data_IF_930499890581
#
_entry.id   IF_930499890581
#
_cell.length_a   1.000
_cell.length_b   1.000
_cell.length_c   1.000
_cell.angle_alpha   90.00
_cell.angle_beta   90.00
_cell.angle_gamma   90.00
#
_symmetry.space_group_name_H-M   'P 1'
#
loop_
_entity.id
_entity.type
_entity.pdbx_description
1 polymer ?
#
# COMPACT_ATOMS: atom_id res chain seq x y z
N UNK A 1 -14.09 10.89 5.51
CA UNK A 1 -13.75 9.75 4.59
C UNK A 1 -13.53 10.00 3.28
N UNK A 2 -13.90 11.31 2.76
CA UNK A 2 -13.61 11.07 0.56
C UNK A 2 -12.25 11.27 0.84
N UNK A 3 -11.46 11.96 1.67
CA UNK A 3 -10.00 12.38 1.39
C UNK A 3 -9.30 10.64 1.47
N UNK A 4 -9.64 9.83 2.75
CA UNK A 4 -9.23 8.25 2.85
C UNK A 4 -9.83 7.62 1.61
N UNK A 5 -10.92 7.64 1.08
CA UNK A 5 -11.34 7.00 -0.10
C UNK A 5 -10.28 6.69 -1.28
N UNK A 6 -10.17 8.47 -1.52
CA UNK A 6 -9.08 8.59 -2.98
C UNK A 6 -8.06 7.94 -2.85
N UNK A 7 -7.46 8.22 -2.07
CA UNK A 7 -6.31 7.36 -1.69
C UNK A 7 -6.19 6.36 -1.88
N UNK A 8 -7.02 5.72 -1.67
CA UNK A 8 -6.93 4.10 -1.50
C UNK A 8 -7.93 3.43 -2.77
N UNK A 9 -8.94 3.89 -3.34
CA UNK A 9 -9.51 3.59 -4.23
C UNK A 9 -10.12 4.80 -5.28
N UNK A 10 -9.03 5.96 -5.63
CA UNK A 10 -9.29 6.95 -5.94
C UNK A 10 -10.12 7.04 -7.78
N UNK A 11 -8.98 6.04 -8.37
CA UNK A 11 -9.66 5.17 -9.67
C UNK A 11 -10.95 4.59 -9.99
N UNK A 12 -11.16 3.95 -8.93
CA UNK A 12 -12.75 3.15 -8.77
C UNK A 12 -13.45 3.70 -8.32
N UNK A 13 -13.80 5.31 -8.17
CA UNK A 13 -14.83 5.63 -7.86
C UNK A 13 -15.63 6.17 -8.86
N UNK A 14 -17.29 6.74 -8.94
CA UNK A 14 -17.65 6.89 -9.81
C UNK A 14 -17.40 8.49 -10.43
N UNK A 15 -17.40 8.65 -11.92
CA UNK A 15 -16.73 9.87 -12.12
C UNK A 15 -15.43 10.40 -11.97
N UNK A 16 -14.30 9.07 -11.89
CA UNK A 16 -13.25 9.35 -11.45
C UNK A 16 -12.42 10.06 -12.44
N UNK A 17 -11.53 11.07 -12.09
CA UNK A 17 -10.65 11.93 -12.75
C UNK A 17 -9.14 12.00 -12.70
N UNK A 18 -8.98 13.04 -13.25
CA UNK A 18 -7.47 12.75 -13.14
C UNK A 18 -6.82 13.12 -11.51
N UNK A 19 -7.45 13.83 -10.31
CA UNK A 19 -7.17 14.17 -9.35
C UNK A 19 -6.96 12.94 -8.40
N UNK A 20 -8.55 12.01 -8.81
CA UNK A 20 -8.30 10.73 -7.73
C UNK A 20 -7.90 9.39 -8.33
N UNK A 21 -7.50 9.95 -9.96
CA UNK A 21 -6.70 9.09 -10.13
C UNK A 21 -5.21 9.30 -9.29
N UNK A 22 -4.80 10.14 -10.01
CA UNK A 22 -3.90 10.65 -8.75
C UNK A 22 -3.41 10.38 -7.23
N UNK A 23 -4.69 10.66 -6.59
CA UNK A 23 -5.00 10.47 -5.26
C UNK A 23 -4.42 8.54 -4.79
N UNK A 24 -5.02 8.46 -5.38
CA UNK A 24 -4.47 6.81 -5.86
C UNK A 24 -3.39 6.31 -5.65
N UNK A 25 -2.45 6.91 -6.64
CA UNK A 25 -1.08 7.27 -6.76
C UNK A 25 -0.51 6.66 -5.19
N UNK A 26 -1.06 7.08 -4.08
CA UNK A 26 -0.45 6.98 -3.23
C UNK A 26 -0.18 5.70 -2.16
N UNK A 27 -0.82 4.65 -3.24
CA UNK A 27 -0.65 2.79 -2.71
C UNK A 27 0.83 2.71 -3.77
N UNK A 28 1.40 3.89 -4.07
CA UNK A 28 2.86 3.66 -5.25
C UNK A 28 3.75 4.09 -4.49
N UNK A 29 3.84 4.37 -3.14
CA UNK A 29 4.60 5.17 -2.00
C UNK A 29 5.27 3.98 -1.35
N UNK A 30 6.81 4.33 -0.76
CA UNK A 30 7.46 3.01 -0.61
C UNK A 30 8.40 2.85 -1.31
N UNK A 31 9.58 1.87 -1.16
CA UNK A 31 10.47 1.30 -1.48
C UNK A 31 10.31 -0.05 -2.51
N UNK A 32 10.72 0.66 -3.97
CA UNK A 32 10.35 -0.53 -4.24
C UNK A 32 11.73 -0.68 -5.37
N UNK A 33 11.91 -2.04 -6.24
CA UNK A 33 13.55 -2.40 -6.85
C UNK A 33 12.55 -3.27 -8.16
N UNK A 34 12.53 -1.70 -8.97
CA UNK A 34 11.61 -2.03 -10.03
C UNK A 34 12.51 -3.07 -11.18
N UNK A 35 14.02 -3.23 -10.91
CA UNK A 35 14.39 -4.53 -11.80
C UNK A 35 14.87 -5.48 -10.73
N UNK A 36 13.67 -5.68 -10.38
CA UNK A 36 13.59 -7.13 -9.44
C UNK A 36 12.97 -8.41 -10.76
N UNK A 37 13.82 -9.32 -11.55
CA UNK A 37 13.76 -10.12 -11.86
C UNK A 37 12.62 -10.94 -11.64
N UNK A 38 12.59 -11.79 -10.71
CA UNK A 38 11.36 -12.03 -10.57
C UNK A 38 9.79 -10.91 -9.80
N UNK A 39 9.25 -11.19 -11.03
CA UNK A 39 7.64 -10.60 -11.04
C UNK A 39 6.98 -10.96 -9.94
N UNK A 40 6.46 -12.15 -9.02
CA UNK A 40 6.07 -12.53 -7.72
C UNK A 40 6.69 -11.86 -6.89
N UNK A 41 7.78 -11.93 -5.94
CA UNK A 41 8.61 -11.30 -5.32
C UNK A 41 8.27 -9.77 -5.73
N UNK A 42 8.03 -9.01 -6.58
CA UNK A 42 8.11 -7.51 -6.86
C UNK A 42 6.42 -7.29 -6.62
N UNK A 43 5.43 -7.85 -7.09
CA UNK A 43 4.30 -8.20 -6.61
C UNK A 43 4.29 -8.07 -4.96
N UNK A 44 4.46 -8.87 -4.21
CA UNK A 44 4.60 -9.20 -3.16
C UNK A 44 5.01 -8.34 -2.08
N UNK A 45 6.51 -7.61 -2.75
CA UNK A 45 7.35 -6.34 -1.99
C UNK A 45 6.17 -5.33 -2.03
N UNK A 46 5.72 -4.63 -3.08
CA UNK A 46 4.48 -3.55 -3.63
C UNK A 46 3.37 -3.86 -3.10
N UNK A 47 2.87 -5.05 -2.54
CA UNK A 47 1.67 -5.37 -1.38
C UNK A 47 1.92 -5.05 -0.25
N UNK A 48 3.19 -5.42 0.35
CA UNK A 48 3.99 -4.99 1.29
C UNK A 48 4.39 -3.72 1.98
N UNK A 49 4.33 -2.88 0.76
CA UNK A 49 4.78 -1.59 0.80
C UNK A 49 3.63 -0.63 1.33
N UNK A 50 2.15 -1.23 0.48
CA UNK A 50 1.14 -0.94 0.47
C UNK A 50 0.54 -0.53 1.74
N UNK A 51 0.80 -2.01 2.41
CA UNK A 51 0.04 -2.65 3.77
C UNK A 51 0.86 -1.29 4.84
N UNK A 52 2.31 -1.55 4.84
CA UNK A 52 3.20 -0.49 5.67
C UNK A 52 2.45 0.85 5.08
N UNK A 53 2.43 1.60 4.30
CA UNK A 53 1.88 2.70 4.30
C UNK A 53 0.89 2.85 4.42
N UNK A 54 -0.41 2.03 4.20
CA UNK A 54 -1.34 2.39 4.94
C UNK A 54 -1.35 2.55 6.08
N UNK A 55 -0.97 1.71 7.01
CA UNK A 55 -0.47 1.17 8.81
C UNK A 55 -0.29 2.69 9.37
N UNK A 56 1.16 2.80 8.55
CA UNK A 56 1.50 4.02 9.07
C UNK A 56 0.26 5.55 8.63
N UNK A 57 0.06 5.34 8.11
CA UNK A 57 -0.39 7.51 7.54
C UNK A 57 -1.50 6.94 8.21
N UNK A 58 -2.34 5.98 7.92
CA UNK A 58 -3.87 6.30 8.27
C UNK A 58 -4.51 5.16 9.69
N UNK A 59 -3.48 4.38 10.22
CA UNK A 59 -3.53 3.64 11.51
C UNK A 59 -2.84 4.07 12.37
N UNK A 60 -1.54 4.63 12.41
CA UNK A 60 -0.82 4.37 13.48
C UNK A 60 0.01 3.74 14.22
N UNK A 61 0.27 2.78 12.87
CA UNK A 61 0.49 1.38 13.51
C UNK A 61 1.55 1.22 12.56
N UNK A 62 2.83 0.51 12.56
CA UNK A 62 3.55 -0.66 11.71
C UNK A 62 2.94 -2.36 11.62
N UNK A 63 2.47 -2.62 10.88
CA UNK A 63 2.10 -3.97 10.18
C UNK A 63 3.73 -4.71 9.55
N UNK A 64 4.14 -4.59 9.55
CA UNK A 64 5.48 -5.34 9.07
C UNK A 64 5.88 -6.03 10.26
N UNK A 65 6.10 -6.50 10.49
CA UNK A 65 6.13 -7.77 11.73
C UNK A 65 5.06 -8.49 11.09
N UNK A 66 4.38 -8.73 10.46
CA UNK A 66 3.13 -9.34 9.99
C UNK A 66 3.47 -10.11 9.03
N UNK A 67 4.30 -9.89 7.89
CA UNK A 67 4.94 -10.55 6.76
C UNK A 67 5.79 -11.75 7.36
N UNK A 68 6.16 -12.10 8.35
CA UNK A 68 6.98 -12.76 8.83
C UNK A 68 6.18 -13.85 9.88
N UNK A 69 5.99 -13.29 10.71
CA UNK A 69 5.36 -13.86 12.15
C UNK A 69 3.64 -13.53 12.02
N UNK A 70 3.01 -14.67 12.64
CA UNK A 70 1.76 -14.37 13.31
C UNK A 70 1.48 -13.91 14.39
N UNK A 71 2.30 -13.79 15.51
CA UNK A 71 2.17 -12.88 16.28
C UNK A 71 3.52 -11.93 16.68
N UNK A 72 3.35 -10.88 17.61
CA UNK A 72 4.59 -9.92 17.59
C UNK A 72 5.37 -10.75 18.34
N UNK A 73 4.94 -11.61 19.47
CA UNK A 73 6.47 -12.28 20.15
C UNK A 73 6.78 -13.67 19.16
N UNK A 74 6.34 -14.02 18.40
CA UNK A 74 6.58 -15.42 17.40
C UNK A 74 7.67 -15.07 16.59
N UNK A 75 8.74 -16.17 16.23
CA UNK A 75 9.67 -15.83 15.13
C UNK A 75 8.62 -16.47 13.99
#
# INVERSE_FOLDING_TARGET
NRFVQEQIAGDLMPGANQETCTATGFLSLGAKVLAEPDVEKLVMDTIDEQIDTLGKAFMGLSLGCARCHDHKFDP
#
